data_IF_211824143882
#
_entry.id   IF_211824143882
#
_cell.length_a   1.000
_cell.length_b   1.000
_cell.length_c   1.000
_cell.angle_alpha   90.00
_cell.angle_beta   90.00
_cell.angle_gamma   90.00
#
_symmetry.space_group_name_H-M   'P 1'
#
loop_
_entity.id
_entity.type
_entity.pdbx_description
1 polymer ?
#
# COMPACT_ATOMS: atom_id res chain seq x y z
N UNK A 1 9.39 12.48 -2.02
CA UNK A 1 9.70 13.46 -3.45
C UNK A 1 8.75 14.42 -3.73
N UNK A 2 9.68 15.23 -3.89
CA UNK A 2 8.77 16.76 -4.64
C UNK A 2 9.19 16.57 -5.81
N UNK A 3 7.48 15.91 -6.62
CA UNK A 3 7.82 16.06 -7.93
C UNK A 3 6.37 16.37 -8.34
N UNK A 4 6.78 17.81 -9.35
CA UNK A 4 5.79 18.12 -10.13
C UNK A 4 5.71 18.39 -11.03
N UNK A 5 5.49 18.75 -12.13
CA UNK A 5 4.89 19.24 -13.97
C UNK A 5 3.91 20.25 -13.92
N UNK A 6 4.70 21.00 -14.80
CA UNK A 6 4.42 22.27 -15.15
C UNK A 6 4.42 22.95 -16.08
N UNK A 7 3.09 23.51 -16.90
CA UNK A 7 3.25 23.72 -18.17
C UNK A 7 2.52 25.37 -18.27
N UNK A 8 3.02 26.39 -19.17
CA UNK A 8 2.05 27.27 -19.80
C UNK A 8 0.98 26.85 -20.49
N UNK A 9 0.23 27.71 -20.52
CA UNK A 9 -1.10 27.96 -21.21
C UNK A 9 -2.12 28.96 -21.32
N UNK A 10 -3.16 29.11 -22.15
CA UNK A 10 -3.82 30.50 -22.09
C UNK A 10 -5.38 29.95 -21.55
N UNK A 11 -5.96 30.48 -20.32
CA UNK A 11 -7.13 30.50 -19.66
C UNK A 11 -7.95 31.42 -20.47
N UNK A 12 -9.50 31.08 -20.93
CA UNK A 12 -10.29 31.92 -20.96
C UNK A 12 -11.68 31.93 -20.37
N UNK A 13 -11.63 33.02 -19.57
CA UNK A 13 -13.10 33.05 -18.76
C UNK A 13 -14.09 34.66 -18.84
N UNK A 14 -14.82 34.16 -18.58
CA UNK A 14 -16.06 35.64 -18.51
C UNK A 14 -16.73 35.19 -16.51
N UNK A 15 -16.27 36.66 -16.33
CA UNK A 15 -16.71 36.83 -15.30
C UNK A 15 -18.21 37.10 -14.77
N UNK A 16 -19.08 35.98 -13.94
CA UNK A 16 -20.61 36.72 -14.07
C UNK A 16 -21.54 37.56 -13.31
N UNK A 17 -22.18 38.14 -13.27
CA UNK A 17 -22.75 39.42 -12.45
C UNK A 17 -23.09 38.23 -10.78
N UNK A 18 -22.56 38.77 -9.79
CA UNK A 18 -22.66 38.60 -8.30
C UNK A 18 -21.32 37.82 -8.13
N UNK A 19 -20.33 37.33 -8.85
CA UNK A 19 -18.63 37.29 -8.88
C UNK A 19 -17.81 38.18 -8.45
N UNK A 20 -16.80 37.81 -7.99
CA UNK A 20 -16.04 39.21 -7.37
C UNK A 20 -14.66 38.65 -8.03
N UNK A 21 -14.65 39.16 -9.13
CA UNK A 21 -13.28 38.14 -10.18
C UNK A 21 -11.83 39.27 -9.75
N UNK A 22 -11.17 38.65 -9.50
CA UNK A 22 -9.36 38.72 -8.72
C UNK A 22 -9.27 39.44 -9.79
N UNK A 23 -9.03 39.10 -11.64
CA UNK A 23 -8.93 39.36 -12.62
C UNK A 23 -9.68 39.93 -13.52
N UNK A 24 -10.12 40.46 -14.15
CA UNK A 24 -10.58 40.86 -15.56
C UNK A 24 -12.60 41.44 -15.00
N UNK A 25 -12.73 41.96 -15.86
CA UNK A 25 -14.68 42.72 -15.43
C UNK A 25 -15.64 41.55 -15.76
N UNK A 26 -16.95 42.09 -14.97
CA UNK A 26 -17.67 41.40 -15.16
C UNK A 26 -18.59 41.80 -16.25
N UNK A 27 -18.77 40.49 -17.18
CA UNK A 27 -19.24 40.73 -18.55
C UNK A 27 -18.29 40.31 -20.00
N UNK A 28 -17.20 40.14 -19.24
CA UNK A 28 -15.93 40.45 -20.35
C UNK A 28 -15.63 39.38 -20.26
N UNK A 29 -14.58 38.37 -21.54
CA UNK A 29 -14.34 37.70 -22.16
C UNK A 29 -12.82 38.12 -21.17
N UNK A 30 -12.25 37.56 -20.70
CA UNK A 30 -10.39 37.76 -20.18
C UNK A 30 -9.89 36.67 -21.20
N UNK A 31 -8.48 36.71 -21.18
CA UNK A 31 -7.56 35.76 -21.89
C UNK A 31 -6.59 36.08 -20.59
N UNK A 32 -5.85 34.70 -20.16
CA UNK A 32 -5.01 35.32 -18.65
C UNK A 32 -3.77 34.30 -19.00
N UNK A 33 -2.96 34.39 -19.03
CA UNK A 33 -1.39 33.63 -18.69
C UNK A 33 -1.85 33.22 -17.69
N UNK A 34 -1.56 31.40 -17.76
CA UNK A 34 -1.70 30.62 -16.59
C UNK A 34 -0.69 29.49 -16.46
N UNK A 35 -0.03 28.89 -15.28
CA UNK A 35 0.73 28.03 -15.13
C UNK A 35 -0.18 26.62 -14.45
N UNK A 36 -0.63 25.61 -15.57
CA UNK A 36 -1.20 24.56 -15.01
C UNK A 36 0.27 23.25 -14.34
N UNK A 37 -0.33 23.47 -13.01
CA UNK A 37 0.65 22.37 -12.20
C UNK A 37 -0.22 20.97 -11.88
N UNK A 38 0.72 20.42 -11.86
CA UNK A 38 0.70 18.82 -11.69
C UNK A 38 1.22 18.34 -10.62
N UNK A 39 1.04 17.47 -10.02
CA UNK A 39 1.58 17.00 -8.64
C UNK A 39 1.20 15.31 -8.24
N UNK A 40 1.59 14.87 -7.87
CA UNK A 40 1.21 13.49 -7.51
C UNK A 40 1.53 13.35 -5.92
N UNK A 41 0.01 13.13 -5.26
CA UNK A 41 -0.08 13.00 -4.14
C UNK A 41 -0.82 11.43 -3.54
N UNK A 42 -0.99 11.47 -2.05
CA UNK A 42 -1.28 9.96 -2.09
C UNK A 42 -3.16 10.08 -1.72
N UNK A 43 -3.56 9.12 -2.32
CA UNK A 43 -4.85 9.22 -2.47
C UNK A 43 -5.24 9.91 -0.63
N UNK A 44 -4.66 9.53 0.60
CA UNK A 44 -5.61 9.22 1.95
C UNK A 44 -5.31 10.92 1.89
N UNK A 45 -4.89 11.56 1.61
CA UNK A 45 -4.08 13.03 2.00
C UNK A 45 -5.05 14.18 1.25
N UNK A 46 -6.16 14.04 0.00
CA UNK A 46 -6.49 14.51 -0.92
C UNK A 46 -7.62 15.52 0.01
N UNK A 47 -8.26 15.31 0.83
CA UNK A 47 -8.66 16.30 1.69
C UNK A 47 -8.67 17.15 2.07
N UNK A 48 -6.76 16.94 2.98
CA UNK A 48 -5.92 17.72 3.53
C UNK A 48 -5.32 18.82 1.85
N UNK A 49 -5.15 18.18 0.64
CA UNK A 49 -4.38 18.63 -0.03
C UNK A 49 -5.45 20.16 -0.45
N UNK A 50 -6.79 19.36 -0.53
CA UNK A 50 -7.79 20.04 -1.22
C UNK A 50 -7.84 21.18 -0.35
N UNK A 51 -7.95 21.22 0.97
CA UNK A 51 -8.45 22.40 1.83
C UNK A 51 -7.47 23.18 1.28
N UNK A 52 -5.79 22.83 1.71
CA UNK A 52 -4.64 23.85 1.20
C UNK A 52 -5.16 24.50 -0.17
N UNK A 53 -5.48 24.50 -0.79
CA UNK A 53 -5.39 24.67 -2.20
C UNK A 53 -6.55 25.96 -2.49
N UNK A 54 -7.45 25.36 -1.27
CA UNK A 54 -8.82 26.57 -1.57
C UNK A 54 -8.52 27.37 -0.51
N UNK A 55 -7.39 27.29 0.60
CA UNK A 55 -7.17 28.62 1.19
C UNK A 55 -5.97 29.33 0.94
N UNK A 56 -5.28 28.88 -0.44
CA UNK A 56 -4.16 29.87 -0.96
C UNK A 56 -4.38 30.14 -2.07
N UNK A 57 -4.86 29.67 -2.69
CA UNK A 57 -5.36 29.99 -4.17
C UNK A 57 -6.50 31.38 -4.44
N UNK A 58 -5.96 32.49 -5.09
CA UNK A 58 -6.30 33.63 -4.73
C UNK A 58 -8.06 33.85 -5.38
N UNK A 59 -8.24 32.92 -6.40
CA UNK A 59 -9.73 32.57 -6.81
C UNK A 59 -10.96 32.29 -5.90
N UNK A 60 -11.62 32.86 -6.29
CA UNK A 60 -13.64 32.18 -5.37
C UNK A 60 -13.74 30.63 -6.30
N UNK A 61 -13.05 30.75 -7.72
CA UNK A 61 -13.92 28.97 -8.06
C UNK A 61 -12.27 28.60 -8.44
N UNK A 62 -11.40 27.42 -7.82
CA UNK A 62 -10.62 27.00 -8.23
C UNK A 62 -10.43 25.71 -9.64
N UNK A 63 -9.99 26.07 -10.25
CA UNK A 63 -9.98 24.99 -11.37
C UNK A 63 -9.23 24.03 -10.75
N UNK A 64 -9.51 22.18 -10.97
CA UNK A 64 -8.85 21.43 -10.35
C UNK A 64 -9.34 20.40 -10.48
N UNK A 65 -8.60 19.04 -11.49
CA UNK A 65 -8.50 18.16 -11.19
C UNK A 65 -7.72 17.31 -10.72
N UNK A 66 -8.47 15.50 -10.58
CA UNK A 66 -8.20 14.62 -9.44
C UNK A 66 -8.14 13.38 -10.63
N UNK A 67 -6.68 12.58 -11.28
CA UNK A 67 -6.50 11.69 -11.71
C UNK A 67 -5.98 10.67 -10.89
N UNK A 68 -6.46 9.57 -10.59
CA UNK A 68 -5.80 8.47 -10.58
C UNK A 68 -4.92 7.63 -11.09
N UNK A 69 -3.74 7.49 -10.91
CA UNK A 69 -2.89 6.93 -11.34
C UNK A 69 -3.12 5.26 -11.07
N UNK A 70 -2.68 4.43 -12.20
CA UNK A 70 -2.64 3.31 -12.28
C UNK A 70 -1.56 2.55 -11.48
N UNK A 71 -0.27 3.27 -11.35
CA UNK A 71 0.93 3.16 -10.21
C UNK A 71 1.13 2.27 -9.27
N UNK A 72 0.52 1.30 -8.97
CA UNK A 72 0.76 0.79 -7.42
C UNK A 72 1.78 1.10 -6.61
N UNK A 73 0.91 1.77 -5.17
CA UNK A 73 2.54 1.81 -4.28
C UNK A 73 2.82 0.62 -3.40
N UNK A 74 4.12 0.06 -4.07
CA UNK A 74 5.25 -1.23 -3.14
C UNK A 74 5.19 -0.89 -2.12
N UNK A 75 4.72 -0.11 -1.36
CA UNK A 75 4.96 0.23 0.46
C UNK A 75 3.67 -0.12 0.60
N UNK A 76 2.78 -0.20 0.12
CA UNK A 76 1.43 -0.34 1.19
C UNK A 76 0.56 -1.49 0.28
N UNK A 77 0.49 -2.49 1.04
CA UNK A 77 0.16 -4.17 0.73
C UNK A 77 -0.97 -4.63 2.05
N UNK A 78 -1.54 -5.91 1.93
CA UNK A 78 -1.61 -6.68 3.08
C UNK A 78 -0.70 -7.52 3.61
N UNK A 79 -0.01 -7.94 2.25
CA UNK A 79 1.38 -8.67 2.87
C UNK A 79 2.59 -8.22 2.82
N UNK A 80 3.76 -8.79 3.02
CA UNK A 80 5.08 -8.30 2.74
C UNK A 80 6.02 -9.16 2.17
N UNK A 81 6.85 -9.37 1.63
CA UNK A 81 7.95 -10.15 1.07
C UNK A 81 9.25 -9.61 1.53
N UNK A 82 10.48 -10.39 1.80
CA UNK A 82 11.70 -9.88 2.50
C UNK A 82 12.62 -11.15 2.10
N UNK A 83 13.79 -10.95 2.49
CA UNK A 83 14.79 -11.62 2.03
C UNK A 83 15.55 -12.04 3.83
N UNK A 84 15.54 -13.38 4.12
CA UNK A 84 16.23 -13.94 5.18
C UNK A 84 17.78 -13.23 4.99
N UNK A 85 18.96 -12.85 6.00
CA UNK A 85 20.08 -12.57 6.27
C UNK A 85 20.50 -13.55 6.25
N UNK A 86 20.72 -14.67 6.47
CA UNK A 86 20.97 -16.31 6.07
C UNK A 86 20.25 -17.50 5.33
N UNK A 87 20.48 -17.99 4.04
CA UNK A 87 19.51 -19.01 3.95
C UNK A 87 19.26 -19.66 4.64
N UNK A 88 18.03 -20.53 4.76
CA UNK A 88 18.24 -22.04 6.21
C UNK A 88 17.59 -22.94 5.56
N UNK A 89 17.71 -24.37 6.32
CA UNK A 89 17.37 -25.50 5.32
C UNK A 89 15.77 -25.03 5.76
N UNK A 90 15.17 -26.06 5.25
CA UNK A 90 13.51 -25.97 5.78
C UNK A 90 13.24 -26.57 6.99
N UNK A 91 13.51 -27.17 8.18
CA UNK A 91 13.45 -27.96 9.38
C UNK A 91 13.69 -26.37 10.29
N UNK A 92 15.11 -26.24 9.89
CA UNK A 92 15.49 -24.66 10.54
C UNK A 92 14.80 -23.89 10.69
N UNK A 93 13.99 -23.73 9.34
CA UNK A 93 12.70 -22.60 9.13
C UNK A 93 11.44 -22.65 9.72
N UNK A 94 11.25 -23.82 9.76
CA UNK A 94 10.23 -24.30 10.33
C UNK A 94 10.00 -24.22 12.48
N UNK A 95 11.33 -24.58 12.32
CA UNK A 95 11.81 -23.93 13.77
C UNK A 95 12.00 -22.68 14.11
N UNK A 96 12.51 -21.84 13.66
CA UNK A 96 12.84 -20.27 13.88
C UNK A 96 11.27 -19.90 13.86
N UNK A 97 10.25 -20.00 12.54
CA UNK A 97 9.43 -19.41 12.80
C UNK A 97 8.49 -19.81 13.99
N UNK A 98 8.44 -21.07 14.20
CA UNK A 98 7.68 -21.92 15.56
C UNK A 98 7.91 -20.68 17.02
N UNK A 99 9.16 -20.41 17.24
CA UNK A 99 9.92 -19.58 17.96
C UNK A 99 9.40 -17.90 17.66
N UNK A 100 10.05 -17.18 16.91
CA UNK A 100 9.26 -16.46 16.36
C UNK A 100 8.09 -15.56 16.58
N UNK A 101 7.29 -16.55 15.84
CA UNK A 101 5.62 -16.64 16.20
C UNK A 101 5.08 -17.25 17.59
N UNK A 102 5.64 -17.85 18.43
CA UNK A 102 5.45 -18.34 19.67
C UNK A 102 4.17 -19.33 19.54
N UNK A 103 4.23 -20.29 18.24
CA UNK A 103 3.26 -21.12 17.80
C UNK A 103 3.69 -22.37 18.24
N UNK A 104 2.58 -23.47 18.57
CA UNK A 104 2.94 -24.55 19.18
C UNK A 104 2.85 -25.70 17.88
N UNK A 105 2.32 -25.38 17.05
CA UNK A 105 1.93 -26.01 15.79
C UNK A 105 1.89 -25.37 14.36
N UNK A 106 2.92 -25.44 13.50
CA UNK A 106 2.43 -25.37 12.30
C UNK A 106 1.85 -26.06 11.37
N UNK A 107 0.67 -26.09 10.86
CA UNK A 107 0.62 -26.92 8.99
C UNK A 107 1.30 -26.31 8.01
N UNK A 108 2.03 -27.24 7.63
CA UNK A 108 2.76 -27.15 6.22
C UNK A 108 2.23 -27.47 5.12
N UNK A 109 2.45 -27.58 3.86
CA UNK A 109 2.58 -28.46 2.26
C UNK A 109 3.91 -28.87 2.75
N UNK A 110 4.12 -30.22 1.49
CA UNK A 110 5.12 -30.64 1.27
C UNK A 110 6.29 -30.10 1.47
N UNK A 111 7.44 -30.46 2.11
CA UNK A 111 9.06 -29.66 2.07
C UNK A 111 9.54 -30.33 0.95
N UNK A 112 10.33 -29.25 0.36
CA UNK A 112 10.66 -29.21 -0.90
C UNK A 112 12.05 -29.86 -1.18
N UNK A 113 13.17 -30.00 0.25
CA UNK A 113 14.55 -30.25 -0.10
C UNK A 113 15.21 -28.77 -0.30
N UNK A 114 14.82 -28.03 -0.24
CA UNK A 114 15.27 -26.59 -0.50
C UNK A 114 15.32 -25.52 0.19
N UNK A 115 17.01 -24.66 0.32
CA UNK A 115 16.91 -23.29 1.23
C UNK A 115 15.62 -22.60 1.25
N UNK A 116 15.71 -21.60 2.13
CA UNK A 116 14.72 -20.77 2.27
C UNK A 116 15.84 -19.34 2.32
N UNK A 117 15.40 -18.75 1.44
CA UNK A 117 15.57 -17.70 0.99
C UNK A 117 14.63 -16.42 1.15
N UNK A 118 14.11 -16.34 0.31
CA UNK A 118 12.48 -15.36 0.41
C UNK A 118 11.86 -15.67 0.92
N UNK A 119 10.87 -14.64 1.52
CA UNK A 119 9.82 -14.95 2.61
C UNK A 119 8.52 -14.46 2.18
N UNK A 120 7.42 -15.06 2.11
CA UNK A 120 6.64 -13.98 2.10
C UNK A 120 5.81 -14.35 3.28
N UNK A 121 5.06 -13.02 3.91
CA UNK A 121 4.13 -13.23 5.15
C UNK A 121 2.72 -12.35 4.46
N UNK A 122 1.66 -12.85 5.60
CA UNK A 122 0.22 -12.24 5.49
C UNK A 122 -0.36 -12.97 6.67
N UNK A 123 -0.35 -11.77 7.95
CA UNK A 123 -1.51 -12.06 9.29
C UNK A 123 -2.72 -12.32 8.86
N UNK A 124 -3.33 -12.96 9.50
CA UNK A 124 -4.67 -13.64 9.02
C UNK A 124 -5.25 -14.76 7.75
N UNK A 125 -5.96 -14.50 7.88
CA UNK A 125 -6.73 -15.56 6.31
C UNK A 125 -5.92 -15.08 5.06
N UNK A 126 -5.35 -15.38 5.12
CA UNK A 126 -4.17 -15.59 3.64
C UNK A 126 -4.20 -16.55 2.52
N UNK A 127 -5.18 -17.37 2.45
CA UNK A 127 -4.83 -17.97 1.58
C UNK A 127 -5.70 -17.83 -0.07
N UNK A 128 -6.45 -16.59 -0.28
CA UNK A 128 -6.32 -15.42 -1.49
C UNK A 128 -5.42 -14.97 -2.14
N UNK A 129 -3.93 -14.94 -1.16
CA UNK A 129 -2.37 -14.33 -1.52
C UNK A 129 -1.81 -15.37 -2.11
N UNK A 130 -1.87 -16.78 -1.86
CA UNK A 130 -1.02 -17.81 -2.29
C UNK A 130 0.03 -17.49 -3.58
N UNK A 131 -1.37 -16.90 -4.60
CA UNK A 131 -0.61 -16.97 -6.21
C UNK A 131 0.08 -16.06 -6.05
N UNK A 132 0.13 -15.04 -5.08
CA UNK A 132 1.04 -13.76 -4.64
C UNK A 132 2.47 -14.04 -4.44
N UNK A 133 1.99 -14.99 -3.88
CA UNK A 133 3.09 -14.93 -2.75
C UNK A 133 4.27 -16.06 -3.82
N UNK A 134 3.50 -16.95 -4.40
CA UNK A 134 4.46 -17.78 -5.44
C UNK A 134 4.84 -16.93 -6.34
N UNK A 135 3.93 -15.92 -7.08
CA UNK A 135 4.42 -14.79 -7.97
C UNK A 135 5.96 -13.84 -7.41
N UNK A 136 5.64 -13.80 -6.43
CA UNK A 136 6.78 -13.15 -5.71
C UNK A 136 8.19 -13.99 -5.86
N UNK A 137 8.29 -14.84 -6.52
CA UNK A 137 9.49 -16.06 -6.22
C UNK A 137 9.79 -16.26 -4.81
N UNK A 138 9.04 -16.27 -3.60
CA UNK A 138 9.03 -16.60 -2.09
C UNK A 138 9.04 -18.34 -2.33
N UNK A 139 10.24 -18.84 -1.56
CA UNK A 139 10.09 -20.31 -1.04
C UNK A 139 9.56 -20.37 -0.13
N UNK A 140 8.95 -19.46 1.24
CA UNK A 140 7.78 -20.31 1.79
C UNK A 140 6.69 -19.39 1.78
N UNK A 141 5.89 -19.43 2.03
CA UNK A 141 3.64 -18.18 2.29
C UNK A 141 3.80 -18.42 3.87
N UNK A 142 3.75 -17.48 4.60
CA UNK A 142 3.75 -17.81 6.02
C UNK A 142 1.97 -17.09 6.18
N UNK A 143 1.25 -17.38 6.81
CA UNK A 143 -0.33 -17.24 6.98
C UNK A 143 -1.04 -17.94 7.61
N UNK A 144 -2.23 -18.12 7.92
CA UNK A 144 -3.32 -18.45 8.92
C UNK A 144 -4.92 -19.37 8.03
N UNK A 145 -5.39 -19.91 8.53
CA UNK A 145 -6.71 -20.20 7.66
C UNK A 145 -6.56 -21.36 6.95
N UNK A 146 -5.79 -21.58 6.38
CA UNK A 146 -5.92 -22.67 4.93
C UNK A 146 -6.56 -23.59 5.61
N UNK A 147 -6.96 -24.01 4.49
CA UNK A 147 -7.78 -25.38 4.35
C UNK A 147 -7.67 -26.38 3.54
N UNK A 148 -7.52 -27.68 3.80
CA UNK A 148 -7.37 -28.48 3.07
C UNK A 148 -6.68 -28.57 1.57
N UNK A 149 -7.82 -27.72 1.16
CA UNK A 149 -7.18 -27.72 -0.59
C UNK A 149 -6.40 -26.11 -1.33
N UNK A 150 -6.50 -25.69 -0.01
CA UNK A 150 -4.95 -24.49 -0.53
C UNK A 150 -3.82 -24.99 -0.12
N UNK A 151 -3.25 -26.12 0.43
CA UNK A 151 -2.23 -26.74 0.36
C UNK A 151 -2.17 -27.04 -1.04
N UNK A 152 -3.17 -27.56 -1.98
CA UNK A 152 -2.53 -28.03 -3.36
C UNK A 152 -1.69 -26.85 -3.96
N UNK A 153 -2.48 -25.74 -4.18
CA UNK A 153 -1.93 -24.25 -4.41
C UNK A 153 -0.17 -23.95 -4.38
N UNK A 154 0.30 -24.77 -3.55
CA UNK A 154 1.68 -24.67 -3.63
C UNK A 154 2.63 -25.62 -4.66
N UNK A 155 1.82 -26.08 -5.75
CA UNK A 155 2.19 -27.09 -6.76
C UNK A 155 3.61 -27.29 -6.57
N UNK A 156 4.00 -27.99 -5.77
CA UNK A 156 5.66 -28.21 -5.29
C UNK A 156 6.59 -27.08 -5.33
N UNK A 157 6.07 -25.93 -5.84
CA UNK A 157 6.69 -24.73 -5.39
C UNK A 157 6.84 -23.37 -4.73
N UNK A 158 6.44 -23.58 -3.60
CA UNK A 158 6.53 -22.90 -2.25
C UNK A 158 6.30 -23.27 -1.31
N UNK A 159 7.18 -23.37 0.21
CA UNK A 159 6.12 -23.84 1.40
C UNK A 159 5.14 -23.76 1.94
N UNK A 160 4.03 -23.77 2.12
CA UNK A 160 2.90 -22.91 2.68
C UNK A 160 3.02 -22.84 4.10
N UNK A 161 2.65 -22.12 4.67
CA UNK A 161 2.97 -22.20 6.28
C UNK A 161 1.63 -21.72 7.09
N UNK A 162 0.41 -22.61 7.39
CA UNK A 162 -0.06 -22.00 8.23
C UNK A 162 0.04 -22.17 9.99
N UNK A 163 0.24 -21.05 10.50
CA UNK A 163 1.12 -20.94 12.01
C UNK A 163 -0.15 -20.71 13.06
N UNK A 164 -1.54 -20.45 12.87
CA UNK A 164 -2.57 -20.15 13.64
C UNK A 164 -3.30 -18.78 13.25
N UNK A 165 -4.57 -18.35 13.55
CA UNK A 165 -4.92 -16.88 12.88
C UNK A 165 -4.47 -15.76 13.85
N UNK A 166 -4.50 -16.13 15.51
CA UNK A 166 -4.46 -15.65 16.29
C UNK A 166 -2.58 -15.34 16.77
N UNK A 167 -1.65 -16.29 16.35
CA UNK A 167 -0.44 -16.47 16.67
C UNK A 167 0.14 -15.66 15.21
N UNK A 168 -0.39 -15.38 14.29
CA UNK A 168 -0.10 -14.88 12.76
C UNK A 168 -0.27 -13.23 13.06
N UNK A 169 -1.19 -13.18 14.39
CA UNK A 169 -1.72 -11.31 14.89
C UNK A 169 -1.45 -11.18 16.29
N UNK A 170 -1.27 -12.00 16.76
CA UNK A 170 -0.70 -11.60 18.28
C UNK A 170 -0.23 -10.48 18.86
N UNK A 171 1.08 -9.92 17.73
CA UNK A 171 1.82 -9.19 18.43
C UNK A 171 0.94 -7.52 17.82
N UNK A 172 -0.02 -7.25 16.63
CA UNK A 172 -0.79 -6.25 16.49
C UNK A 172 -0.89 -5.21 17.95
N UNK A 173 -1.39 -5.88 18.78
CA UNK A 173 -2.01 -4.81 20.07
C UNK A 173 -0.75 -4.31 20.69
N UNK A 174 0.28 -4.64 20.73
CA UNK A 174 1.84 -4.38 21.37
C UNK A 174 1.90 -3.05 20.28
N UNK A 175 2.16 -3.72 19.09
CA UNK A 175 2.47 -2.27 18.29
C UNK A 175 1.71 -1.18 18.14
N UNK A 176 0.31 -1.56 18.14
CA UNK A 176 -0.89 -0.58 18.09
C UNK A 176 -0.57 0.26 19.68
N UNK A 177 -0.64 -0.59 20.74
CA UNK A 177 -0.39 0.72 21.83
C UNK A 177 0.89 1.01 22.22
N UNK A 178 2.06 0.44 21.50
CA UNK A 178 3.22 1.24 21.75
C UNK A 178 2.88 2.31 20.53
N UNK A 179 2.66 2.39 19.66
CA UNK A 179 2.61 3.85 18.58
C UNK A 179 1.55 4.94 18.97
N UNK A 180 0.26 4.53 19.88
CA UNK A 180 -0.33 4.94 20.43
C UNK A 180 0.30 6.28 22.24
N UNK A 181 0.49 5.49 22.13
CA UNK A 181 1.64 5.78 23.43
C UNK A 181 2.73 6.62 23.34
N UNK A 182 3.49 6.35 21.47
CA UNK A 182 3.93 7.49 21.26
C UNK A 182 3.56 8.76 20.66
N UNK A 183 2.50 8.80 20.12
CA UNK A 183 1.83 9.83 19.48
C UNK A 183 0.71 10.79 20.56
N UNK A 184 0.50 9.83 21.71
CA UNK A 184 -0.34 10.41 22.86
C UNK A 184 0.28 10.65 23.75
#
# INVERSE_FOLDING_TARGET
DSCSFTNEGIGNFRPLEGSNPTIGQIGQIEEVKEIRLEAVVPQHKESKILKALFQSHPYEEVAYSLTTLVNKNKYIGLGMTGELDNEMDEQSFLQFIKEKMNTPVIRHSRLLNKSIEKVAVLGGSGAFAIKNALHSGADAYITSDLKYHDFFAAEDQIILMDIGHYESEQFTINLISSYLKEKF
#
